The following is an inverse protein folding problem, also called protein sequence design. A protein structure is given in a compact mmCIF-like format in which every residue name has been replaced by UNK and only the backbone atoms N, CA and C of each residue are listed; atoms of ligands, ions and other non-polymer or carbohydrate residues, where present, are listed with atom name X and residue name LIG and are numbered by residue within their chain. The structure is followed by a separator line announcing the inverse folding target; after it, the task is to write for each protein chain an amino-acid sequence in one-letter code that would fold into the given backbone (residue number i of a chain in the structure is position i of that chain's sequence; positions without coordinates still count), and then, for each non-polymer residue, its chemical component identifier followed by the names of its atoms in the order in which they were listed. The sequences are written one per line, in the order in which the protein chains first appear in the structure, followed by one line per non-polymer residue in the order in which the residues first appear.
data_IF_488365609694
#
_entry.id   IF_488365609694
#
_cell.length_a   1.000
_cell.length_b   1.000
_cell.length_c   1.000
_cell.angle_alpha   90.00
_cell.angle_beta   90.00
_cell.angle_gamma   90.00
#
_symmetry.space_group_name_H-M   'P 1'
#
loop_
_entity.id
_entity.type
_entity.pdbx_description
1 polymer ?
#
# COMPACT_ATOMS: atom_id res chain seq x y z
N UNK A 1 39.79 -1.29 25.14
CA UNK A 1 38.88 -0.85 26.31
C UNK A 1 38.24 0.34 26.50
N UNK A 2 37.10 0.61 26.59
CA UNK A 2 36.13 -0.75 27.75
C UNK A 2 34.70 -0.27 27.19
N UNK A 3 34.34 -1.65 27.01
CA UNK A 3 34.06 -2.37 28.27
C UNK A 3 32.76 -2.02 28.88
N UNK A 4 32.76 -0.28 29.53
CA UNK A 4 31.99 -0.12 30.42
C UNK A 4 30.28 0.13 29.80
N UNK A 5 30.25 0.30 28.64
CA UNK A 5 28.46 0.46 28.30
C UNK A 5 27.62 -0.94 28.07
N UNK A 6 28.56 -2.03 28.39
CA UNK A 6 28.11 -3.45 27.55
C UNK A 6 27.34 -3.65 29.16
N UNK A 7 28.31 -3.24 30.58
CA UNK A 7 28.16 -3.62 31.41
C UNK A 7 26.48 -2.84 32.52
N UNK A 8 26.11 -1.71 31.45
CA UNK A 8 25.03 -1.44 32.25
C UNK A 8 23.76 -1.52 31.55
N UNK A 9 24.07 -2.54 30.89
CA UNK A 9 22.94 -2.97 29.66
C UNK A 9 22.32 -4.60 30.18
N UNK A 10 23.07 -5.91 30.34
CA UNK A 10 22.96 -6.49 31.59
C UNK A 10 22.53 -6.70 32.78
N UNK A 11 22.64 -5.51 33.44
CA UNK A 11 22.78 -6.03 34.97
C UNK A 11 21.46 -5.16 34.91
N UNK A 12 20.28 -4.81 34.59
CA UNK A 12 18.66 -4.62 34.90
C UNK A 12 18.37 -5.41 34.47
N UNK A 13 18.13 -6.92 34.38
CA UNK A 13 17.36 -7.90 34.08
C UNK A 13 17.09 -8.91 34.90
N UNK A 14 17.37 -8.72 36.07
CA UNK A 14 17.43 -9.29 37.54
C UNK A 14 16.77 -9.23 38.40
N UNK A 15 16.89 -7.74 38.71
CA UNK A 15 16.17 -7.29 40.14
C UNK A 15 14.58 -7.22 39.74
N UNK A 16 14.19 -7.77 39.24
CA UNK A 16 12.67 -7.55 39.18
C UNK A 16 11.28 -8.76 39.62
N UNK A 17 12.28 -9.85 39.55
CA UNK A 17 11.22 -10.76 39.93
C UNK A 17 10.89 -11.44 41.21
N UNK A 18 11.43 -10.71 42.11
CA UNK A 18 11.19 -11.29 43.35
C UNK A 18 10.55 -10.41 44.88
N UNK A 19 9.87 -9.79 43.80
CA UNK A 19 8.70 -8.72 44.90
C UNK A 19 7.64 -8.61 44.92
N UNK A 20 6.58 -9.57 44.35
CA UNK A 20 5.24 -9.93 44.86
C UNK A 20 5.10 -11.27 44.25
N UNK A 21 5.38 -11.86 45.20
CA UNK A 21 4.47 -13.49 45.92
C UNK A 21 4.04 -13.51 47.01
N UNK A 22 2.82 -13.27 46.17
CA UNK A 22 1.25 -13.69 47.74
C UNK A 22 -0.11 -12.44 48.17
N UNK A 23 -0.54 -12.85 47.62
CA UNK A 23 -2.09 -12.73 48.12
C UNK A 23 -3.37 -12.75 46.70
N UNK A 24 -3.21 -14.22 47.34
CA UNK A 24 -4.57 -14.87 46.61
C UNK A 24 -6.05 -13.95 47.00
N UNK A 25 -6.76 -13.59 46.37
CA UNK A 25 -8.49 -13.48 46.33
C UNK A 25 -9.01 -13.64 44.89
N UNK A 26 -10.41 -13.96 45.20
CA UNK A 26 -10.52 -15.16 44.34
C UNK A 26 -10.80 -15.29 43.10
N UNK A 27 -10.72 -16.49 42.50
CA UNK A 27 -11.15 -16.96 40.85
C UNK A 27 -12.58 -16.38 40.53
N UNK A 28 -12.46 -15.22 39.94
CA UNK A 28 -13.22 -15.35 38.83
C UNK A 28 -12.51 -15.38 37.92
N UNK A 29 -12.89 -16.63 36.83
CA UNK A 29 -12.84 -16.90 35.76
C UNK A 29 -12.56 -15.76 34.28
N UNK A 30 -11.79 -14.74 34.49
CA UNK A 30 -11.69 -13.78 33.35
C UNK A 30 -10.49 -14.12 32.27
N UNK A 31 -11.13 -14.25 31.52
CA UNK A 31 -10.04 -15.42 30.49
C UNK A 31 -9.67 -14.11 29.82
N UNK A 32 -8.22 -13.79 30.13
CA UNK A 32 -6.98 -12.75 29.90
C UNK A 32 -7.44 -12.15 28.58
N UNK A 33 -7.50 -11.32 28.46
CA UNK A 33 -7.19 -10.40 26.69
C UNK A 33 -6.11 -11.41 25.55
N UNK A 34 -5.42 -11.48 26.44
CA UNK A 34 -3.79 -11.99 25.69
C UNK A 34 -4.02 -13.64 25.00
N UNK A 35 -4.90 -14.07 25.70
CA UNK A 35 -5.39 -15.79 25.25
C UNK A 35 -6.42 -15.33 24.31
N UNK A 36 -7.63 -14.51 24.69
CA UNK A 36 -8.84 -14.09 23.61
C UNK A 36 -8.12 -14.06 22.29
N UNK A 37 -6.86 -12.92 21.89
CA UNK A 37 -6.56 -12.24 21.04
C UNK A 37 -5.43 -13.82 20.15
N UNK A 38 -4.96 -14.94 20.75
CA UNK A 38 -4.48 -15.70 20.61
C UNK A 38 -5.44 -16.39 19.34
N UNK A 39 -6.36 -16.95 20.54
CA UNK A 39 -7.34 -17.82 19.39
C UNK A 39 -8.57 -16.72 18.94
N UNK A 40 -8.85 -15.62 18.74
CA UNK A 40 -8.82 -14.92 17.44
C UNK A 40 -7.79 -15.10 16.53
N UNK A 41 -6.52 -15.30 16.34
CA UNK A 41 -5.54 -14.85 15.38
C UNK A 41 -5.81 -16.62 14.77
N UNK A 42 -5.73 -17.34 15.65
CA UNK A 42 -5.84 -18.60 15.28
C UNK A 42 -6.66 -19.25 14.43
N UNK A 43 -8.14 -18.51 14.72
CA UNK A 43 -9.42 -18.57 14.19
C UNK A 43 -9.53 -18.27 12.78
N UNK A 44 -8.91 -16.58 12.88
CA UNK A 44 -8.76 -16.02 11.43
C UNK A 44 -7.87 -16.95 10.44
N UNK A 45 -6.48 -17.45 11.01
CA UNK A 45 -5.57 -17.79 9.66
C UNK A 45 -6.39 -19.53 9.97
N UNK A 46 -6.99 -19.78 10.60
CA UNK A 46 -7.73 -21.25 10.07
C UNK A 46 -8.75 -21.41 9.22
N UNK A 47 -9.63 -20.13 9.52
CA UNK A 47 -10.57 -19.38 8.23
C UNK A 47 -10.10 -18.34 7.24
N UNK A 48 -9.02 -18.22 7.12
CA UNK A 48 -8.53 -17.60 6.10
C UNK A 48 -8.02 -18.99 5.24
N UNK A 49 -7.32 -19.62 5.95
CA UNK A 49 -6.35 -21.38 5.71
C UNK A 49 -7.73 -22.13 4.63
N UNK A 50 -8.98 -22.08 5.39
CA UNK A 50 -10.28 -23.18 4.90
C UNK A 50 -10.28 -21.92 3.51
N UNK A 51 -10.99 -20.98 3.63
CA UNK A 51 -11.85 -20.38 2.32
C UNK A 51 -10.74 -20.22 1.32
N UNK A 52 -9.28 -20.06 1.83
CA UNK A 52 -8.14 -20.19 0.61
C UNK A 52 -7.99 -21.57 0.43
N UNK A 53 -7.55 -22.74 1.07
CA UNK A 53 -7.85 -24.01 0.86
C UNK A 53 -8.92 -24.52 -0.36
N UNK A 54 -10.18 -23.88 -0.21
CA UNK A 54 -11.80 -24.55 -0.79
C UNK A 54 -11.66 -23.84 -2.16
N UNK A 55 -11.28 -22.65 -2.09
CA UNK A 55 -10.74 -21.75 -3.80
C UNK A 55 -10.08 -22.42 -4.41
N UNK A 56 -8.85 -22.78 -4.01
CA UNK A 56 -7.60 -23.40 -4.91
C UNK A 56 -8.11 -24.34 -5.55
N UNK A 57 -8.33 -25.35 -4.55
CA UNK A 57 -9.14 -26.99 -4.52
C UNK A 57 -9.80 -27.16 -6.11
N UNK A 58 -10.59 -25.87 -6.01
CA UNK A 58 -11.92 -25.74 -7.12
C UNK A 58 -11.58 -25.42 -8.33
N UNK A 59 -10.58 -24.21 -8.64
CA UNK A 59 -9.71 -23.86 -9.69
C UNK A 59 -8.52 -24.23 -9.95
N UNK A 60 -7.77 -25.24 -9.25
CA UNK A 60 -6.31 -25.76 -9.33
C UNK A 60 -6.30 -25.93 -10.84
N UNK A 61 -7.10 -26.97 -11.82
CA UNK A 61 -6.61 -26.99 -13.40
C UNK A 61 -6.61 -25.36 -14.04
N UNK A 62 -7.22 -24.28 -13.13
CA UNK A 62 -7.13 -23.16 -14.32
C UNK A 62 -5.72 -22.39 -13.68
N UNK A 63 -5.50 -22.50 -12.36
CA UNK A 63 -4.50 -21.96 -11.91
C UNK A 63 -3.13 -22.47 -12.64
N UNK A 64 -3.29 -23.99 -13.15
CA UNK A 64 -1.95 -23.97 -14.07
C UNK A 64 -1.53 -23.94 -15.25
N UNK A 65 -2.46 -23.14 -15.85
CA UNK A 65 -2.75 -22.43 -16.93
C UNK A 65 -3.28 -20.49 -16.58
N UNK A 66 -2.50 -20.00 -15.77
CA UNK A 66 -3.04 -18.65 -15.22
C UNK A 66 -2.93 -18.04 -16.26
N UNK A 67 -2.32 -17.78 -17.31
CA UNK A 67 -1.91 -17.11 -18.81
C UNK A 67 -2.90 -16.66 -19.22
N UNK A 68 -3.67 -18.12 -19.17
CA UNK A 68 -5.31 -18.57 -19.96
C UNK A 68 -6.12 -17.46 -19.33
N UNK A 69 -6.60 -18.12 -17.66
CA UNK A 69 -7.30 -17.80 -16.89
C UNK A 69 -7.34 -16.46 -16.76
N UNK A 70 -6.09 -15.19 -17.03
CA UNK A 70 -5.92 -14.03 -16.80
C UNK A 70 -6.73 -12.91 -17.87
N UNK A 71 -6.35 -13.86 -19.13
CA UNK A 71 -6.25 -13.39 -20.66
C UNK A 71 -8.09 -13.06 -20.42
N UNK A 72 -9.00 -14.50 -19.85
CA UNK A 72 -10.75 -14.55 -20.11
C UNK A 72 -10.92 -13.85 -19.17
N UNK A 73 -10.16 -12.78 -18.21
CA UNK A 73 -10.79 -11.76 -17.44
C UNK A 73 -10.37 -10.59 -17.88
N UNK A 74 -9.31 -10.36 -18.78
CA UNK A 74 -9.28 -9.44 -19.10
C UNK A 74 -10.54 -8.76 -20.13
N UNK A 75 -11.35 -9.80 -20.65
CA UNK A 75 -11.95 -9.92 -21.63
C UNK A 75 -13.64 -9.38 -21.15
N UNK A 76 -13.89 -9.32 -20.00
CA UNK A 76 -14.78 -9.41 -19.00
C UNK A 76 -14.87 -8.37 -18.28
N UNK A 77 -14.76 -7.15 -18.49
CA UNK A 77 -14.63 -5.73 -17.23
C UNK A 77 -15.88 -5.15 -17.18
N UNK A 78 -15.76 -5.85 -15.47
CA UNK A 78 -16.93 -5.82 -14.82
C UNK A 78 -16.33 -4.70 -13.32
N UNK A 79 -16.44 -4.51 -12.09
CA UNK A 79 -15.88 -3.80 -11.51
C UNK A 79 -15.39 -4.97 -10.38
N UNK A 80 -16.96 -5.94 -10.41
CA UNK A 80 -16.53 -7.19 -9.94
C UNK A 80 -15.24 -8.13 -10.67
N UNK A 81 -14.83 -8.06 -11.86
CA UNK A 81 -13.80 -8.98 -12.57
C UNK A 81 -12.37 -8.31 -11.99
N UNK A 82 -12.52 -7.01 -11.68
CA UNK A 82 -11.20 -6.78 -11.52
C UNK A 82 -11.09 -6.83 -9.84
N UNK A 83 -12.21 -7.09 -9.11
CA UNK A 83 -11.70 -7.19 -7.51
C UNK A 83 -11.14 -8.69 -7.85
N UNK A 84 -12.22 -9.48 -8.12
CA UNK A 84 -11.68 -11.07 -8.14
C UNK A 84 -10.14 -11.44 -8.93
N UNK A 85 -9.91 -11.35 -9.80
CA UNK A 85 -8.98 -10.40 -10.60
C UNK A 85 -7.86 -10.19 -9.57
N UNK A 86 -7.73 -9.06 -8.94
CA UNK A 86 -6.75 -8.34 -7.87
C UNK A 86 -6.70 -9.75 -6.91
N UNK A 87 -7.79 -10.25 -6.46
CA UNK A 87 -7.21 -11.10 -5.34
C UNK A 87 -6.70 -12.46 -5.45
N UNK A 88 -6.70 -12.60 -6.99
CA UNK A 88 -5.95 -14.35 -7.23
C UNK A 88 -4.32 -13.31 -7.80
N UNK A 89 -4.49 -12.41 -8.41
CA UNK A 89 -3.39 -12.02 -8.69
C UNK A 89 -1.71 -12.11 -7.29
N UNK A 90 -2.82 -11.57 -6.59
CA UNK A 90 -1.97 -10.91 -4.89
C UNK A 90 -1.77 -12.48 -4.39
N UNK A 91 -2.81 -13.36 -4.76
CA UNK A 91 -2.53 -14.60 -4.03
C UNK A 91 -1.63 -15.12 -4.63
N UNK A 92 -1.37 -14.89 -5.72
CA UNK A 92 -0.30 -16.03 -6.65
C UNK A 92 0.96 -15.36 -6.29
N UNK A 93 1.00 -13.93 -6.23
CA UNK A 93 2.29 -13.54 -6.14
C UNK A 93 2.67 -13.54 -4.71
N UNK A 94 1.44 -13.84 -3.62
CA UNK A 94 2.10 -13.95 -2.27
C UNK A 94 2.42 -15.41 -2.34
N UNK A 95 2.06 -16.33 -2.84
CA UNK A 95 2.82 -17.97 -3.06
C UNK A 95 3.74 -17.61 -3.59
N UNK A 96 3.86 -17.21 -4.77
CA UNK A 96 5.66 -17.59 -5.83
C UNK A 96 6.74 -16.72 -4.54
N UNK A 97 6.35 -15.76 -3.71
CA UNK A 97 7.29 -15.09 -2.44
C UNK A 97 7.72 -16.09 -1.64
N UNK A 98 6.75 -16.76 -1.47
CA UNK A 98 7.07 -17.46 -0.18
C UNK A 98 7.39 -18.94 -0.69
N UNK A 99 7.12 -19.07 -1.81
CA UNK A 99 7.83 -20.72 -2.36
C UNK A 99 9.59 -20.51 -2.59
N UNK A 100 10.02 -18.71 -2.46
CA UNK A 100 11.49 -18.54 -3.24
C UNK A 100 11.50 -17.93 -4.40
N UNK A 101 10.64 -17.74 -4.83
CA UNK A 101 10.87 -17.88 -6.40
C UNK A 101 11.32 -15.82 -6.28
N UNK A 102 12.30 -15.80 -7.71
CA UNK A 102 13.15 -14.48 -7.54
C UNK A 102 12.60 -13.40 -7.64
N UNK A 103 13.30 -12.44 -8.08
CA UNK A 103 12.44 -10.96 -8.03
C UNK A 103 11.66 -10.75 -9.61
N UNK A 104 12.95 -11.38 -10.13
CA UNK A 104 12.75 -10.94 -11.77
C UNK A 104 11.80 -11.67 -12.35
N UNK A 105 11.27 -13.08 -12.13
CA UNK A 105 10.12 -13.79 -12.07
C UNK A 105 8.64 -13.19 -11.90
N UNK A 106 8.70 -12.41 -10.31
CA UNK A 106 7.65 -11.83 -9.68
C UNK A 106 7.56 -10.72 -10.35
N UNK A 107 8.13 -9.73 -10.75
CA UNK A 107 8.29 -9.15 -11.64
C UNK A 107 7.99 -9.40 -13.79
N UNK A 108 8.09 -10.21 -14.25
CA UNK A 108 7.32 -10.95 -14.91
C UNK A 108 6.32 -11.12 -14.71
N UNK A 109 5.67 -11.36 -14.17
CA UNK A 109 4.36 -12.07 -13.62
C UNK A 109 3.32 -10.63 -13.15
N UNK A 110 3.89 -9.71 -12.47
CA UNK A 110 3.09 -8.36 -12.28
C UNK A 110 3.68 -7.49 -13.94
N UNK A 111 4.24 -7.55 -14.66
CA UNK A 111 4.02 -7.35 -16.28
C UNK A 111 3.71 -7.87 -16.73
N UNK A 112 3.08 -9.58 -16.88
CA UNK A 112 1.94 -10.39 -17.38
C UNK A 112 1.00 -9.49 -17.15
N UNK A 113 0.10 -9.44 -15.48
CA UNK A 113 -0.95 -8.81 -15.37
C UNK A 113 -1.24 -7.64 -15.98
N UNK A 114 -0.30 -6.37 -15.95
CA UNK A 114 -0.36 -5.20 -15.97
C UNK A 114 -0.90 -5.35 -17.60
N UNK A 115 -0.20 -5.54 -18.11
CA UNK A 115 -0.06 -5.73 -20.16
C UNK A 115 -1.46 -6.32 -20.36
N UNK A 116 -2.06 -7.64 -19.47
CA UNK A 116 -2.93 -8.53 -20.15
C UNK A 116 -4.58 -7.88 -19.50
N UNK A 117 -4.35 -6.77 -18.61
CA UNK A 117 -5.52 -6.16 -18.09
C UNK A 117 -5.60 -4.52 -18.33
N UNK A 118 -4.59 -4.56 -19.77
CA UNK A 118 -4.41 -3.26 -20.09
C UNK A 118 -4.43 -1.70 -18.52
N UNK A 119 -3.96 -2.29 -17.89
CA UNK A 119 -3.81 -1.19 -16.55
C UNK A 119 -3.08 0.15 -17.13
N UNK A 120 -1.94 -0.27 -17.69
CA UNK A 120 -0.79 0.96 -18.49
C UNK A 120 -0.59 0.74 -20.10
N UNK A 121 0.01 1.16 -20.52
CA UNK A 121 0.63 0.84 -22.00
C UNK A 121 1.97 -0.25 -21.16
N UNK A 122 2.19 -1.20 -22.55
CA UNK A 122 3.08 -1.96 -22.13
C UNK A 122 4.53 -1.12 -21.79
N UNK A 123 5.00 0.20 -22.47
CA UNK A 123 5.88 0.77 -22.25
C UNK A 123 6.03 0.75 -20.58
N UNK A 124 4.73 1.84 -20.20
CA UNK A 124 4.93 2.02 -18.34
C UNK A 124 4.67 0.56 -17.77
N UNK A 125 4.05 -0.65 -18.15
CA UNK A 125 4.26 -1.77 -17.60
C UNK A 125 5.51 -2.31 -17.36
N UNK A 126 6.17 -2.48 -18.60
CA UNK A 126 7.56 -2.51 -18.53
C UNK A 126 8.27 -2.11 -17.52
N UNK A 127 8.64 -0.42 -17.55
CA UNK A 127 9.18 0.69 -16.53
C UNK A 127 9.23 0.21 -15.42
N UNK A 128 7.68 0.08 -14.52
CA UNK A 128 7.04 0.03 -13.44
C UNK A 128 7.43 -1.32 -12.68
N UNK A 129 7.28 -2.26 -13.44
CA UNK A 129 7.83 -3.54 -13.27
C UNK A 129 9.14 -3.91 -12.83
N UNK A 130 9.86 -3.54 -13.82
CA UNK A 130 11.23 -3.60 -13.56
C UNK A 130 11.99 -2.72 -12.80
N UNK A 131 11.10 -1.55 -12.85
CA UNK A 131 11.88 -0.62 -11.61
C UNK A 131 11.80 -1.24 -9.66
N UNK A 132 10.08 -1.85 -9.59
CA UNK A 132 9.34 -1.62 -8.22
C UNK A 132 9.45 -3.37 -7.99
N UNK A 133 10.03 -4.29 -8.68
CA UNK A 133 10.07 -5.81 -8.60
C UNK A 133 10.27 -6.08 -6.87
N UNK A 134 11.41 -5.20 -6.78
CA UNK A 134 12.21 -5.61 -5.83
C UNK A 134 11.39 -5.23 -4.87
N UNK A 135 11.08 -3.81 -4.61
CA UNK A 135 9.95 -3.17 -3.22
C UNK A 135 8.22 -4.06 -3.66
N UNK A 136 8.13 -4.62 -4.36
CA UNK A 136 6.82 -5.05 -4.41
C UNK A 136 6.91 -6.52 -3.53
N UNK A 137 8.05 -6.92 -4.08
CA UNK A 137 8.39 -8.37 -3.43
C UNK A 137 8.71 -8.40 -1.73
N UNK A 138 9.94 -7.52 -1.31
CA UNK A 138 9.81 -7.23 0.14
C UNK A 138 8.69 -6.91 0.75
N UNK A 139 7.94 -5.96 0.46
CA UNK A 139 6.53 -5.10 0.82
C UNK A 139 5.87 -6.38 0.89
N UNK A 140 5.34 -7.36 0.23
CA UNK A 140 4.53 -8.29 0.14
C UNK A 140 4.90 -9.36 0.65
N UNK A 141 6.44 -9.95 0.68
CA UNK A 141 6.97 -10.62 2.12
C UNK A 141 6.83 -10.33 3.20
N UNK A 142 6.56 -9.01 3.55
CA UNK A 142 6.48 -8.72 5.35
C UNK A 142 5.12 -8.57 5.21
N UNK A 143 3.99 -7.67 4.76
CA UNK A 143 3.17 -7.41 4.93
C UNK A 143 2.07 -8.26 5.52
N UNK A 144 1.18 -8.27 6.90
CA UNK A 144 0.41 -9.13 7.14
C UNK A 144 -0.78 -8.63 6.67
N UNK A 145 -1.09 -8.69 5.22
CA UNK A 145 -2.42 -8.89 4.87
C UNK A 145 -2.69 -9.79 3.96
N UNK A 146 -4.00 -9.79 4.17
CA UNK A 146 -4.65 -11.13 2.92
C UNK A 146 -4.90 -10.45 1.51
N UNK A 147 -5.03 -10.97 0.45
CA UNK A 147 -5.71 -10.73 -0.69
C UNK A 147 -6.42 -9.46 -0.47
N UNK A 148 -7.94 -10.43 0.06
CA UNK A 148 -8.71 -9.63 0.04
C UNK A 148 -8.87 -8.06 0.70
N UNK A 149 -8.31 -7.78 1.71
CA UNK A 149 -7.61 -6.55 2.21
C UNK A 149 -6.91 -5.61 1.46
N UNK A 150 -5.90 -6.44 0.61
CA UNK A 150 -4.83 -5.94 -0.11
C UNK A 150 -5.61 -5.26 -1.43
N UNK A 151 -6.42 -5.47 -1.91
CA UNK A 151 -7.37 -5.53 -3.00
C UNK A 151 -8.62 -4.75 -2.60
N UNK A 152 -9.06 -4.39 -1.25
CA UNK A 152 -10.10 -3.62 -0.72
C UNK A 152 -9.24 -2.29 -0.51
N UNK A 153 -7.81 -2.11 -0.20
CA UNK A 153 -7.07 -0.48 -0.20
C UNK A 153 -6.88 -0.15 -1.40
N UNK A 154 -6.77 -1.23 -2.68
CA UNK A 154 -6.46 -0.85 -3.97
C UNK A 154 -7.78 -0.06 -4.82
N UNK A 155 -8.63 -1.37 -4.56
CA UNK A 155 -9.97 -0.98 -5.93
C UNK A 155 -11.63 -0.92 -4.61
N UNK A 156 -11.79 0.62 -5.12
CA UNK A 156 -13.31 0.81 -4.58
C UNK A 156 -14.63 -0.23 -5.07
N UNK A 157 -14.87 -1.04 -3.86
CA UNK A 157 -16.27 -1.82 -3.99
C UNK A 157 -15.48 -3.51 -3.39
N UNK A 158 -14.04 -3.53 -3.54
CA UNK A 158 -13.34 -4.90 -3.47
C UNK A 158 -13.60 -5.83 -2.23
N UNK A 159 -14.56 -4.93 -1.03
CA UNK A 159 -14.34 -5.11 -0.01
C UNK A 159 -14.26 -3.87 0.89
N UNK A 160 -14.40 -4.27 2.44
CA UNK A 160 -13.67 -3.20 3.65
C UNK A 160 -12.71 -2.95 3.92
N UNK A 161 -11.80 -2.07 4.01
CA UNK A 161 -10.59 -1.81 4.11
C UNK A 161 -10.40 -2.11 6.07
N UNK A 162 -10.48 -3.33 6.15
CA UNK A 162 -10.19 -3.58 7.59
C UNK A 162 -8.49 -3.82 7.61
N UNK A 163 -7.77 -3.01 8.53
CA UNK A 163 -6.27 -3.22 9.01
C UNK A 163 -6.15 -3.43 10.31
N UNK A 164 -6.19 -4.37 10.87
CA UNK A 164 -5.60 -3.79 12.18
C UNK A 164 -4.47 -2.97 13.05
N UNK A 165 -3.67 -2.26 12.16
CA UNK A 165 -2.44 -1.86 12.21
C UNK A 165 -3.21 -0.09 12.06
N UNK A 166 -4.25 0.09 11.55
CA UNK A 166 -4.97 1.53 11.34
C UNK A 166 -5.44 2.46 12.43
N UNK A 167 -6.45 1.45 13.37
CA UNK A 167 -7.00 1.78 14.54
C UNK A 167 -5.75 2.05 15.78
N UNK A 168 -5.03 3.50 15.76
CA UNK A 168 -3.89 3.16 16.43
C UNK A 168 -4.33 4.70 17.07
N UNK A 169 -3.89 4.58 18.68
CA UNK A 169 -4.35 6.31 19.27
C UNK A 169 -3.12 6.75 19.83
N UNK A 170 -3.19 8.14 19.71
CA UNK A 170 -1.78 8.95 20.23
C UNK A 170 -2.06 9.19 21.53
N UNK A 171 -1.45 8.62 22.80
CA UNK A 171 -2.15 9.29 24.13
C UNK A 171 -1.06 10.58 24.33
N UNK A 172 -2.61 11.20 24.40
CA UNK A 172 -2.27 13.07 24.63
C UNK A 172 -0.96 13.09 25.78
N UNK A 173 -1.00 13.84 25.96
CA UNK A 173 0.03 14.74 27.58
C UNK A 173 -1.21 14.46 28.81
N UNK A 174 -0.50 14.35 29.55
CA UNK A 174 -1.31 13.72 30.29
C UNK A 174 -2.00 15.84 31.17
N UNK A 175 -1.33 16.96 30.60
CA UNK A 175 -1.86 18.30 31.19
C UNK A 175 -3.01 18.16 30.04
N UNK A 176 -4.15 19.14 30.89
CA UNK A 176 -5.23 19.64 31.25
C UNK A 176 -5.27 20.42 29.63
N UNK A 177 -6.18 20.39 28.39
CA UNK A 177 -6.41 21.10 27.81
C UNK A 177 -6.45 22.75 27.70
N UNK A 178 -5.61 23.81 27.37
CA UNK A 178 -5.66 24.97 27.97
C UNK A 178 -6.73 25.38 27.54
N UNK A 179 -7.60 26.27 27.59
CA UNK A 179 -8.84 26.88 27.54
C UNK A 179 -7.76 27.73 26.17
N UNK A 180 -9.63 27.62 25.32
CA UNK A 180 -8.99 28.23 24.00
C UNK A 180 -9.75 29.89 23.89
N UNK A 181 -8.18 30.57 23.74
CA UNK A 181 -8.98 31.68 23.59
C UNK A 181 -8.74 32.01 22.28
N UNK A 182 -9.53 33.24 21.91
CA UNK A 182 -9.96 33.50 20.39
C UNK A 182 -8.20 34.12 19.98
N UNK A 183 -7.52 34.49 18.92
CA UNK A 183 -6.81 34.76 18.22
C UNK A 183 -7.25 36.01 18.39
N UNK A 184 -6.16 37.12 18.70
CA UNK A 184 -5.82 38.77 19.03
C UNK A 184 -5.82 39.09 17.85
N UNK A 185 -6.49 40.11 16.93
CA UNK A 185 -6.20 40.68 15.67
C UNK A 185 -4.70 41.32 16.07
N UNK A 186 -3.64 41.60 15.03
CA UNK A 186 -2.91 42.69 15.10
C UNK A 186 -2.95 43.71 15.45
N UNK A 187 -2.74 44.83 16.51
CA UNK A 187 -3.13 46.17 16.39
C UNK A 187 -2.77 47.04 15.24
N UNK A 188 -3.06 48.08 14.96
CA UNK A 188 -2.64 48.80 13.58
C UNK A 188 -1.38 49.41 13.43
N UNK A 189 -0.40 49.14 12.49
CA UNK A 189 0.98 49.72 12.87
C UNK A 189 1.95 48.30 13.42
N UNK A 190 1.03 47.34 13.28
CA UNK A 190 1.87 46.14 13.89
C UNK A 190 2.56 45.64 12.51
N UNK A 191 4.20 44.91 13.00
CA UNK A 191 4.69 44.30 11.47
C UNK A 191 3.93 42.99 10.86
N UNK A 192 4.55 43.33 9.56
CA UNK A 192 4.21 41.79 8.99
C UNK A 192 5.47 41.01 8.53
N UNK A 193 4.76 40.09 8.66
CA UNK A 193 5.93 39.12 8.26
C UNK A 193 5.13 38.62 7.00
N UNK A 194 6.47 38.46 5.98
CA UNK A 194 6.00 37.96 4.37
C UNK A 194 7.07 36.63 4.24
N UNK A 195 6.03 35.94 4.00
CA UNK A 195 6.70 34.17 3.90
C UNK A 195 5.75 33.42 2.56
N UNK A 196 7.32 33.15 1.61
CA UNK A 196 6.73 33.17 0.47
C UNK A 196 7.09 31.35 0.86
N UNK A 197 5.57 30.70 0.00
CA UNK A 197 5.48 29.51 0.12
C UNK A 197 5.41 28.45 -1.43
N UNK A 198 6.14 28.45 -1.93
CA UNK A 198 6.30 26.95 -3.42
C UNK A 198 5.98 25.70 -2.66
N UNK A 199 5.17 24.99 -3.40
CA UNK A 199 5.24 23.80 -3.49
C UNK A 199 4.99 23.10 -5.00
N UNK A 200 5.01 21.93 -4.88
CA UNK A 200 4.30 20.93 -6.31
C UNK A 200 4.83 21.44 -7.70
N UNK A 201 6.25 22.14 -7.26
CA UNK A 201 6.81 22.57 -8.94
C UNK A 201 6.92 21.59 -10.10
N UNK A 202 6.69 20.49 -9.44
CA UNK A 202 6.69 19.22 -10.70
C UNK A 202 7.76 19.48 -12.01
N UNK A 203 8.71 20.04 -11.56
CA UNK A 203 9.72 20.44 -12.89
C UNK A 203 10.19 19.06 -13.96
N UNK A 204 9.78 19.13 -15.01
CA UNK A 204 9.96 17.74 -16.31
C UNK A 204 11.08 18.68 -16.66
N UNK A 205 11.95 17.80 -17.17
CA UNK A 205 13.33 18.19 -17.81
C UNK A 205 13.36 17.34 -19.14
N UNK A 206 11.85 16.63 -19.49
CA UNK A 206 11.92 15.86 -20.66
C UNK A 206 10.58 16.92 -21.26
N UNK A 207 9.90 17.82 -20.38
CA UNK A 207 8.93 18.67 -21.70
C UNK A 207 9.18 19.33 -22.81
N UNK A 208 8.08 18.95 -23.67
CA UNK A 208 8.36 19.09 -24.85
C UNK A 208 7.04 19.97 -25.46
N UNK A 209 7.26 21.11 -26.10
CA UNK A 209 6.21 21.99 -27.11
C UNK A 209 5.97 21.01 -28.15
N UNK A 210 4.44 21.21 -28.41
CA UNK A 210 3.89 20.80 -29.59
C UNK A 210 3.99 18.83 -29.43
N UNK A 211 3.97 18.18 -28.40
CA UNK A 211 4.19 16.98 -28.05
C UNK A 211 2.64 16.67 -27.87
N UNK A 212 2.15 15.59 -28.18
CA UNK A 212 0.90 14.82 -27.70
C UNK A 212 0.55 15.15 -25.72
N UNK A 213 -0.12 15.63 -25.89
CA UNK A 213 -0.71 15.82 -24.09
C UNK A 213 -1.68 14.54 -23.81
N UNK A 214 -2.08 14.12 -24.86
CA UNK A 214 -3.69 12.75 -24.50
C UNK A 214 -2.63 11.70 -25.44
N UNK A 215 -1.60 11.23 -24.93
CA UNK A 215 -1.00 10.25 -24.94
C UNK A 215 -1.46 8.78 -24.71
N UNK A 216 -2.18 9.01 -23.60
CA UNK A 216 -2.73 7.22 -22.88
C UNK A 216 -1.91 6.69 -22.12
N UNK A 217 -0.48 7.37 -21.18
CA UNK A 217 0.02 7.52 -20.40
C UNK A 217 -0.29 8.13 -19.04
N UNK A 218 0.52 7.71 -17.69
CA UNK A 218 0.07 8.79 -16.85
C UNK A 218 0.64 10.64 -16.82
N UNK A 219 2.19 10.23 -17.96
CA UNK A 219 2.26 11.63 -17.89
C UNK A 219 2.52 11.72 -19.52
N UNK A 220 2.21 13.02 -20.35
CA UNK A 220 2.49 13.51 -21.50
C UNK A 220 3.23 14.78 -21.64
N UNK A 221 2.77 15.23 -22.64
CA UNK A 221 3.44 16.49 -23.01
C UNK A 221 5.32 16.33 -23.01
N UNK A 222 5.73 15.07 -23.42
CA UNK A 222 7.41 14.61 -23.34
C UNK A 222 7.52 14.05 -25.04
N UNK A 223 9.01 14.27 -25.55
CA UNK A 223 9.09 13.74 -27.25
C UNK A 223 8.94 12.51 -27.45
N UNK A 224 8.57 11.68 -26.15
CA UNK A 224 8.12 10.42 -26.11
C UNK A 224 6.80 10.12 -26.35
N UNK A 225 6.13 11.28 -26.38
CA UNK A 225 4.51 10.92 -26.08
C UNK A 225 3.56 11.45 -27.58
N UNK A 226 4.75 11.72 -28.44
CA UNK A 226 4.15 11.51 -29.99
C UNK A 226 3.57 13.14 -30.33
N UNK A 227 2.69 12.76 -31.28
CA UNK A 227 2.77 13.74 -32.27
C UNK A 227 1.36 13.75 -31.82
N UNK A 228 0.24 15.17 -31.22
CA UNK A 228 -0.64 15.31 -30.70
C UNK A 228 -2.00 15.25 -32.29
N UNK A 229 -3.04 14.03 -32.00
CA UNK A 229 -3.70 13.57 -32.68
C UNK A 229 -4.96 14.90 -33.31
N UNK A 230 -4.99 15.57 -32.20
CA UNK A 230 -5.74 17.02 -32.40
C UNK A 230 -5.22 18.06 -32.05
N UNK A 231 -5.03 19.15 -32.77
CA UNK A 231 -4.46 20.59 -32.30
C UNK A 231 -4.76 21.12 -30.96
N UNK A 232 -6.10 20.59 -30.16
CA UNK A 232 -6.30 21.10 -28.96
C UNK A 232 -5.40 19.79 -27.90
N UNK A 233 -4.72 18.93 -28.13
CA UNK A 233 -3.94 17.92 -27.38
C UNK A 233 -2.33 18.48 -27.73
N UNK A 234 -2.26 19.36 -28.06
CA UNK A 234 -0.57 20.12 -28.43
C UNK A 234 -0.40 20.60 -26.90
N UNK A 235 0.83 20.09 -26.71
CA UNK A 235 1.30 20.88 -25.25
C UNK A 235 1.84 22.02 -25.94
N UNK A 236 1.53 23.22 -24.54
CA UNK A 236 1.79 24.71 -25.45
C UNK A 236 3.60 25.24 -24.47
N UNK A 237 3.27 25.84 -25.19
CA UNK A 237 5.09 26.83 -24.24
C UNK A 237 5.36 26.29 -23.11
N UNK A 238 4.34 27.02 -22.33
CA UNK A 238 3.85 27.56 -20.65
C UNK A 238 3.63 26.12 -19.73
N UNK A 239 2.92 24.88 -20.41
CA UNK A 239 2.27 23.86 -20.02
C UNK A 239 0.81 23.36 -20.59
N UNK A 240 0.06 22.84 -20.37
CA UNK A 240 -1.32 22.91 -20.75
C UNK A 240 -2.10 21.91 -19.86
N UNK A 241 -3.36 22.75 -19.85
CA UNK A 241 -4.53 22.07 -18.58
C UNK A 241 -4.56 20.46 -19.33
N UNK A 242 -3.92 19.76 -18.93
CA UNK A 242 -4.47 18.24 -19.03
C UNK A 242 -5.63 17.45 -18.33
N UNK A 243 -5.85 17.23 -19.28
CA UNK A 243 -7.39 16.42 -18.84
C UNK A 243 -7.17 15.15 -18.17
N UNK A 244 -6.09 14.50 -18.13
CA UNK A 244 -5.67 13.06 -17.82
C UNK A 244 -5.17 12.85 -16.29
N UNK A 245 -4.88 14.19 -15.67
CA UNK A 245 -4.31 13.75 -14.23
C UNK A 245 -5.39 13.14 -13.66
N UNK A 246 -5.94 12.18 -13.54
CA UNK A 246 -6.89 11.47 -12.40
C UNK A 246 -5.94 11.49 -11.34
N UNK A 247 -5.82 11.85 -10.22
CA UNK A 247 -5.27 11.40 -8.49
C UNK A 247 -6.64 11.99 -8.27
#
# INVERSE_FOLDING_TARGET
MNKMLLFHVLGGLILLFEICGGLALPTNKVRTKRETDKDIISQLAKRSGEVSGMFFIHHLPELLNIKEYFKSLGNKASETTKCIACRIAIAVIQNRINTGESEDEIGKFAHMICTTFKIETPRVCTGVTSLFKRELTQVLANVVLEPNQICSFVFQGCGKVENPFHDWTIPLTPFPKPHRRPPHLPKPGSPTLRVLHISDVHIDPFYKENSSANCGEPLCCRATSGKPSRPEDAAGYWGIIDTVMYL
#
